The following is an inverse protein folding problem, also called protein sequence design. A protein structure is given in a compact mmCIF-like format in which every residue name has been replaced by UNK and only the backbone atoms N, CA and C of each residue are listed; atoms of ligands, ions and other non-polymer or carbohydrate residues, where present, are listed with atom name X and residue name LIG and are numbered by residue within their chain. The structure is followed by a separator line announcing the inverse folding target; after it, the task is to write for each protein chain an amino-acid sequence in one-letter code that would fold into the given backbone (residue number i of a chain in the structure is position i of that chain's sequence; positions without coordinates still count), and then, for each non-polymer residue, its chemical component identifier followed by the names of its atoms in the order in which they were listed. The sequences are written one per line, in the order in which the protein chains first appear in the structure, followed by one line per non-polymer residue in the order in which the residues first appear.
data_IF_868090757678
#
_entry.id   IF_868090757678
#
_cell.length_a   1.000
_cell.length_b   1.000
_cell.length_c   1.000
_cell.angle_alpha   90.00
_cell.angle_beta   90.00
_cell.angle_gamma   90.00
#
_symmetry.space_group_name_H-M   'P 1'
#
loop_
_entity.id
_entity.type
_entity.pdbx_description
1 polymer ?
#
# COMPACT_ATOMS: atom_id res chain seq x y z
N UNK A 1 -3.01 -7.39 21.16
CA UNK A 1 -3.36 -8.02 19.84
C UNK A 1 -2.70 -7.55 18.76
N UNK A 2 -2.57 -8.99 18.02
CA UNK A 2 -2.29 -8.39 16.61
C UNK A 2 -2.68 -7.39 15.47
N UNK A 3 -1.51 -6.25 14.91
CA UNK A 3 -1.95 -5.61 14.10
C UNK A 3 -2.91 -6.06 12.72
N UNK A 4 -4.17 -5.49 12.50
CA UNK A 4 -4.91 -5.74 11.22
C UNK A 4 -4.16 -5.16 9.76
N UNK A 5 -3.39 -6.30 9.21
CA UNK A 5 -2.42 -5.67 8.02
C UNK A 5 -3.16 -4.85 7.14
N UNK A 6 -4.31 -5.88 6.78
CA UNK A 6 -5.03 -5.24 5.74
C UNK A 6 -5.59 -3.93 5.82
N UNK A 7 -6.57 -3.58 6.91
CA UNK A 7 -6.97 -2.34 7.39
C UNK A 7 -6.19 -1.61 7.40
N UNK A 8 -4.78 -1.83 7.76
CA UNK A 8 -3.27 -0.44 8.26
C UNK A 8 -3.15 -0.16 6.66
N UNK A 9 -3.25 -1.16 5.69
CA UNK A 9 -2.62 -1.04 4.84
C UNK A 9 -3.25 0.00 3.94
N UNK A 10 -4.68 -0.27 3.68
CA UNK A 10 -5.58 0.39 3.33
C UNK A 10 -6.03 1.74 3.59
N UNK A 11 -5.91 1.86 4.72
CA UNK A 11 -5.52 3.38 5.96
C UNK A 11 -4.55 4.27 4.95
N UNK A 12 -3.68 3.64 5.12
CA UNK A 12 -2.29 4.58 4.60
C UNK A 12 -1.99 4.76 3.48
N UNK A 13 -2.50 3.96 3.04
CA UNK A 13 -3.30 4.19 1.13
C UNK A 13 -4.05 5.25 0.81
N UNK A 14 -5.42 5.36 1.75
CA UNK A 14 -6.51 6.56 1.54
C UNK A 14 -6.06 7.61 2.44
N UNK A 15 -5.05 7.59 3.18
CA UNK A 15 -4.55 9.08 3.56
C UNK A 15 -3.68 9.30 2.83
N UNK A 16 -2.77 8.63 1.96
CA UNK A 16 -1.56 8.87 1.66
C UNK A 16 -1.95 9.98 -0.14
N UNK A 17 -3.31 8.98 -0.47
CA UNK A 17 -3.76 9.20 -1.58
C UNK A 17 -4.80 10.02 -1.80
N UNK A 18 -4.78 10.98 -0.40
CA UNK A 18 -6.64 11.37 -0.54
C UNK A 18 -7.76 11.32 -1.26
N UNK A 19 -7.83 9.60 -1.18
CA UNK A 19 -8.84 8.44 -1.53
C UNK A 19 -9.51 8.27 -0.32
N UNK A 20 -11.17 7.78 -0.25
CA UNK A 20 -11.74 7.31 0.37
C UNK A 20 -11.36 5.93 0.40
N UNK A 21 -11.29 5.65 2.29
CA UNK A 21 -10.71 4.19 2.51
C UNK A 21 -11.80 3.47 1.68
N UNK A 22 -12.72 3.19 1.54
CA UNK A 22 -14.23 2.81 1.36
C UNK A 22 -13.50 2.01 -0.21
N UNK A 23 -12.87 2.75 -0.96
CA UNK A 23 -11.83 2.49 -2.44
C UNK A 23 -11.32 1.68 -2.42
N UNK A 24 -10.78 1.53 -1.16
CA UNK A 24 -8.95 1.13 -1.06
C UNK A 24 -9.44 -0.36 -1.07
N UNK A 25 -9.52 -1.41 -2.14
CA UNK A 25 -9.84 -2.76 -2.07
C UNK A 25 -8.93 -3.36 -2.23
N UNK A 26 -8.78 -5.14 -1.70
CA UNK A 26 -8.11 -5.53 -2.27
C UNK A 26 -7.05 -5.66 -3.65
N UNK A 27 -8.36 -5.68 -4.65
CA UNK A 27 -7.96 -5.43 -6.10
C UNK A 27 -7.81 -3.90 -7.04
N UNK A 28 -8.17 -3.17 -5.66
CA UNK A 28 -7.80 -2.06 -6.49
C UNK A 28 -5.95 -1.63 -6.92
N UNK A 29 -5.75 -1.35 -8.09
CA UNK A 29 -4.59 -0.64 -8.79
C UNK A 29 -4.02 0.49 -7.94
N UNK A 30 -3.02 0.58 -7.39
CA UNK A 30 -2.85 1.95 -7.27
C UNK A 30 -2.87 2.95 -8.15
N UNK A 31 -2.14 2.79 -9.40
CA UNK A 31 -2.35 3.66 -10.65
C UNK A 31 -3.29 3.30 -10.98
N UNK A 32 -4.28 2.58 -11.80
CA UNK A 32 -4.98 2.55 -12.27
C UNK A 32 -6.17 2.56 -11.75
N UNK A 33 -6.36 1.96 -10.41
CA UNK A 33 -7.71 2.82 -9.76
C UNK A 33 -7.82 3.90 -8.94
N UNK A 34 -6.20 4.63 -8.20
CA UNK A 34 -6.57 4.88 -6.85
C UNK A 34 -5.77 6.32 -7.97
N UNK A 35 -5.37 6.01 -8.78
CA UNK A 35 -4.74 7.47 -9.60
C UNK A 35 -3.15 7.72 -8.74
N UNK A 36 -2.40 6.70 -8.25
CA UNK A 36 -1.60 7.09 -7.54
C UNK A 36 0.04 7.03 -9.13
N UNK A 37 0.94 7.74 -9.14
CA UNK A 37 2.26 7.89 -9.63
C UNK A 37 2.91 7.16 -9.37
N UNK A 38 4.18 6.95 -10.38
CA UNK A 38 5.48 6.25 -9.88
C UNK A 38 5.90 6.89 -8.62
N UNK A 39 6.05 8.66 -8.50
CA UNK A 39 6.38 8.60 -7.30
C UNK A 39 5.53 8.48 -5.81
N UNK A 40 3.94 8.61 -5.97
CA UNK A 40 2.95 8.05 -5.22
C UNK A 40 3.48 6.68 -4.67
N UNK A 41 3.81 5.43 -5.41
CA UNK A 41 3.83 4.38 -5.15
C UNK A 41 5.18 4.62 -3.73
N UNK A 42 6.20 4.84 -4.63
CA UNK A 42 7.45 4.79 -3.57
C UNK A 42 7.21 5.90 -2.14
N UNK A 43 6.36 6.29 -2.33
CA UNK A 43 6.64 6.88 -0.74
C UNK A 43 5.60 5.84 -0.11
N UNK A 44 4.39 5.43 -0.88
CA UNK A 44 3.35 4.34 0.23
C UNK A 44 4.19 3.20 0.37
N UNK A 45 5.06 2.47 0.13
CA UNK A 45 6.33 1.65 0.24
C UNK A 45 7.27 2.21 0.95
N UNK A 46 7.27 3.43 1.67
CA UNK A 46 8.47 3.95 2.46
C UNK A 46 7.65 4.13 3.53
N UNK A 47 6.13 4.40 3.62
CA UNK A 47 4.89 4.38 4.59
C UNK A 47 4.61 3.05 4.93
N UNK A 48 4.30 1.78 4.58
CA UNK A 48 4.64 0.38 4.60
C UNK A 48 5.89 -0.04 5.51
N UNK A 49 7.36 0.78 5.09
CA UNK A 49 8.20 -0.12 5.76
C UNK A 49 8.63 0.47 7.34
N UNK A 50 7.79 2.52 7.31
CA UNK A 50 8.25 2.49 8.76
C UNK A 50 6.93 1.99 9.58
N UNK A 51 5.49 2.08 9.05
CA UNK A 51 4.33 1.40 9.88
C UNK A 51 4.80 -0.49 10.38
N UNK A 52 5.04 -1.02 9.66
CA UNK A 52 5.39 -2.18 10.08
C UNK A 52 6.83 -2.74 10.35
N UNK A 53 7.63 -1.94 10.21
CA UNK A 53 9.58 -2.03 10.42
C UNK A 53 10.14 -3.07 9.70
N UNK A 54 9.32 -3.36 8.49
CA UNK A 54 10.11 -4.44 7.68
C UNK A 54 10.49 -3.84 6.37
N UNK A 55 11.88 -4.05 5.94
CA UNK A 55 12.49 -3.43 4.59
C UNK A 55 11.76 -3.35 3.23
N UNK A 56 11.30 -2.90 2.09
CA UNK A 56 10.61 -3.68 1.35
C UNK A 56 11.65 -3.15 0.06
N UNK A 57 12.68 -3.82 -0.74
CA UNK A 57 13.42 -3.37 -1.59
C UNK A 57 12.88 -2.86 -3.14
N UNK A 58 13.44 -2.40 -3.93
CA UNK A 58 12.86 -1.95 -5.13
C UNK A 58 12.33 -2.47 -5.94
N UNK A 59 13.23 -3.94 -6.06
CA UNK A 59 12.54 -5.12 -6.77
C UNK A 59 11.33 -5.70 -6.09
N UNK A 60 11.44 -5.40 -5.05
CA UNK A 60 10.10 -6.44 -4.55
C UNK A 60 8.77 -4.84 -4.44
N UNK A 61 9.44 -3.64 -4.57
CA UNK A 61 8.31 -2.41 -4.63
C UNK A 61 7.84 -2.62 -5.67
N UNK A 62 8.46 -3.20 -7.18
CA UNK A 62 7.76 -3.34 -8.35
C UNK A 62 6.65 -3.81 -8.53
N UNK A 63 6.81 -5.17 -7.49
CA UNK A 63 5.35 -6.16 -7.90
C UNK A 63 5.14 -6.05 -7.15
N UNK A 64 4.86 -4.72 -6.39
CA UNK A 64 3.37 -4.65 -5.52
C UNK A 64 2.92 -3.09 -6.49
N UNK A 65 1.45 -3.91 -7.15
CA UNK A 65 0.82 -3.03 -8.32
C UNK A 65 -0.46 -3.13 -7.73
N UNK A 66 -1.09 -3.95 -6.94
CA UNK A 66 -2.38 -3.55 -6.12
C UNK A 66 -2.75 -3.45 -4.54
N UNK A 67 -3.18 -3.09 -4.11
CA UNK A 67 -3.51 -3.27 -2.29
C UNK A 67 -3.23 -4.75 -1.79
N UNK A 68 -3.74 -5.70 -2.42
CA UNK A 68 -3.81 -7.11 -1.82
C UNK A 68 -2.57 -7.57 -2.15
N UNK A 69 -1.30 -7.28 -3.25
CA UNK A 69 0.33 -7.50 -3.40
C UNK A 69 0.79 -6.94 -2.23
N UNK A 70 0.50 -5.21 -1.72
CA UNK A 70 1.10 -4.95 -0.81
C UNK A 70 1.10 -5.61 0.62
N UNK A 71 -0.06 -5.71 1.04
CA UNK A 71 -0.97 -6.91 1.98
C UNK A 71 -0.14 -7.88 1.87
N UNK A 72 -0.29 -8.75 1.54
CA UNK A 72 0.32 -10.13 1.49
C UNK A 72 1.58 -10.05 1.26
N UNK A 73 2.63 -9.38 0.35
CA UNK A 73 3.99 -8.94 1.05
C UNK A 73 4.17 -8.46 2.48
N UNK A 74 3.43 -8.16 2.94
CA UNK A 74 3.37 -7.06 4.58
C UNK A 74 3.14 -8.41 5.13
N UNK A 75 2.40 -9.34 5.33
CA UNK A 75 1.99 -10.39 6.07
C UNK A 75 2.88 -11.70 5.98
#
# INVERSE_FOLDING_TARGET
MAKDVGATVKKIVADHLGVDEQKVTDEASFIDDLGADSLDTVELVMAFEEEFGSEISDSEAEKILTVGDAIKFIE
#
